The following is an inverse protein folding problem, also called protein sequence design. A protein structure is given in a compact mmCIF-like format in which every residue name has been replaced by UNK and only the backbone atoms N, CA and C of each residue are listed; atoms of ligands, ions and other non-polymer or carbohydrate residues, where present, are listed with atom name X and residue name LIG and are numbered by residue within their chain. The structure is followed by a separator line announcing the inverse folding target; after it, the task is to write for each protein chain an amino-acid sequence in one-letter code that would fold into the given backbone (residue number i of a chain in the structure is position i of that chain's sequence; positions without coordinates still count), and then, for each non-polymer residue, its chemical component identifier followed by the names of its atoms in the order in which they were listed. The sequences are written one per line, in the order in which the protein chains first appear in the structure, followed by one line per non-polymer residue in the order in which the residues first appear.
data_IF_775383748426
#
_entry.id   IF_775383748426
#
_cell.length_a   1.000
_cell.length_b   1.000
_cell.length_c   1.000
_cell.angle_alpha   90.00
_cell.angle_beta   90.00
_cell.angle_gamma   90.00
#
_symmetry.space_group_name_H-M   'P 1'
#
loop_
_entity.id
_entity.type
_entity.pdbx_description
1 polymer ?
#
# COMPACT_ATOMS: atom_id res chain seq x y z
N UNK A 1 -1.88 4.36 -11.19
CA UNK A 1 -2.28 4.47 -12.27
C UNK A 1 -1.27 5.96 -12.70
N UNK A 2 -2.13 6.67 -13.98
CA UNK A 2 -1.59 7.78 -14.35
C UNK A 2 -2.92 8.55 -14.29
N UNK A 3 -2.84 9.49 -14.68
CA UNK A 3 -3.90 10.68 -14.68
C UNK A 3 -5.02 10.52 -16.00
N UNK A 4 -4.23 9.65 -16.99
CA UNK A 4 -5.54 9.36 -17.86
C UNK A 4 -6.25 8.01 -17.50
N UNK A 5 -5.95 6.97 -15.84
CA UNK A 5 -6.87 6.11 -15.65
C UNK A 5 -6.11 4.94 -16.07
N UNK A 6 -5.07 5.04 -16.70
CA UNK A 6 -3.94 3.88 -16.97
C UNK A 6 -3.27 3.18 -15.92
N UNK A 7 -3.55 1.81 -16.39
CA UNK A 7 -2.70 0.63 -15.48
C UNK A 7 -1.34 1.14 -15.36
N UNK A 8 -0.50 1.63 -14.50
CA UNK A 8 0.75 1.45 -14.62
C UNK A 8 1.64 -0.25 -14.97
N UNK A 9 0.83 -1.00 -13.79
CA UNK A 9 1.22 -2.10 -13.78
C UNK A 9 1.37 -2.85 -15.55
N UNK A 10 -0.46 -2.63 -15.83
CA UNK A 10 -0.39 -3.08 -16.81
C UNK A 10 0.06 -3.10 -18.15
N UNK A 11 0.93 -1.26 -18.42
CA UNK A 11 1.14 -1.12 -19.03
C UNK A 11 2.48 -0.62 -19.61
N UNK A 12 3.28 -1.59 -18.59
CA UNK A 12 4.17 -1.96 -18.19
C UNK A 12 5.39 -0.48 -18.17
N UNK A 13 4.52 0.46 -17.48
CA UNK A 13 5.44 1.76 -16.89
C UNK A 13 6.03 1.49 -15.51
N UNK A 14 5.16 0.78 -14.52
CA UNK A 14 5.94 0.57 -13.15
C UNK A 14 6.48 -1.13 -13.30
N UNK A 15 7.51 -1.09 -13.16
CA UNK A 15 7.96 -2.40 -13.83
C UNK A 15 9.04 -2.98 -12.36
N UNK A 16 9.17 -1.59 -11.64
CA UNK A 16 10.15 -1.56 -10.48
C UNK A 16 9.75 -1.17 -9.07
N UNK A 17 9.42 -1.73 -8.23
CA UNK A 17 9.14 -1.13 -6.82
C UNK A 17 9.32 -2.00 -5.64
N UNK A 18 9.64 -1.49 -4.35
CA UNK A 18 9.65 -1.85 -3.24
C UNK A 18 8.50 -1.42 -2.33
N UNK A 19 8.53 -1.99 -0.99
CA UNK A 19 8.32 -1.21 0.65
C UNK A 19 8.98 -1.74 1.44
N UNK A 20 8.95 -0.94 2.13
CA UNK A 20 9.97 -0.99 3.41
C UNK A 20 9.07 -0.41 4.34
N UNK A 21 9.40 -1.29 5.54
CA UNK A 21 8.35 -0.36 6.87
C UNK A 21 9.46 0.93 7.53
N UNK A 22 9.02 1.28 8.90
CA UNK A 22 10.00 2.34 9.55
C UNK A 22 11.08 2.31 10.05
N UNK A 23 11.60 1.21 10.25
CA UNK A 23 12.57 0.31 10.38
C UNK A 23 13.81 -0.42 9.17
N UNK A 24 13.19 -0.01 7.88
CA UNK A 24 13.86 -0.48 6.77
C UNK A 24 13.77 -1.73 6.79
N UNK A 25 12.70 -2.66 6.84
CA UNK A 25 12.52 -3.91 6.60
C UNK A 25 11.75 -4.23 5.44
N UNK A 26 11.70 -4.77 4.61
CA UNK A 26 11.03 -5.03 2.92
C UNK A 26 10.18 -5.60 3.71
N UNK A 27 9.18 -4.99 2.78
CA UNK A 27 7.77 -5.92 3.44
C UNK A 27 7.49 -6.72 2.27
N UNK A 28 6.77 -8.16 2.26
CA UNK A 28 6.91 -8.60 1.06
C UNK A 28 5.63 -8.39 0.14
N UNK A 29 5.44 -8.15 -1.33
CA UNK A 29 4.36 -7.95 -2.34
C UNK A 29 4.22 -8.73 -3.82
N UNK A 30 2.92 -9.55 -3.58
CA UNK A 30 2.46 -9.69 -4.36
C UNK A 30 1.95 -9.20 -5.69
N UNK A 31 1.96 -9.75 -6.51
CA UNK A 31 1.22 -9.03 -8.03
C UNK A 31 0.54 -9.82 -8.26
N UNK A 32 -0.65 -9.75 -8.79
CA UNK A 32 -2.20 -10.45 -8.88
C UNK A 32 -2.45 -9.74 -10.25
N UNK A 33 -2.71 -11.30 -11.32
CA UNK A 33 -2.97 -11.69 -12.42
C UNK A 33 -4.04 -10.22 -13.13
N UNK A 34 -4.43 -9.53 -12.61
CA UNK A 34 -5.76 -8.39 -12.44
C UNK A 34 -4.56 -7.06 -12.55
N UNK A 35 -2.95 -7.10 -12.48
CA UNK A 35 -2.45 -6.30 -12.31
C UNK A 35 -2.27 -5.15 -11.12
N UNK A 36 -2.78 -5.66 -9.83
CA UNK A 36 -2.71 -5.33 -8.16
C UNK A 36 -1.53 -5.66 -7.73
N UNK A 37 -1.26 -5.12 -6.54
CA UNK A 37 -0.44 -5.16 -5.66
C UNK A 37 -1.03 -5.48 -4.61
N UNK A 38 -0.48 -7.02 -4.20
CA UNK A 38 -1.21 -7.43 -2.49
C UNK A 38 0.30 -7.15 -1.35
N UNK A 39 0.06 -6.33 -0.44
CA UNK A 39 0.82 -6.34 0.62
C UNK A 39 0.80 -7.22 1.80
N UNK A 40 1.67 -8.09 2.52
CA UNK A 40 1.51 -9.40 2.93
C UNK A 40 2.31 -9.11 4.54
N UNK A 41 1.31 -9.81 5.34
CA UNK A 41 2.05 -9.73 6.68
C UNK A 41 1.96 -8.18 7.57
N UNK A 42 0.79 -7.22 6.57
CA UNK A 42 0.43 -6.06 7.08
C UNK A 42 -0.24 -5.74 8.03
N UNK A 43 -0.73 -4.62 9.12
CA UNK A 43 -1.26 -4.76 10.05
C UNK A 43 -1.30 -5.90 11.16
N UNK A 44 -0.65 -6.34 10.80
CA UNK A 44 -0.61 -7.61 12.28
C UNK A 44 0.22 -6.81 13.69
N UNK A 45 -0.04 -6.13 14.41
CA UNK A 45 0.53 -5.30 15.21
C UNK A 45 -0.58 -4.10 15.68
N UNK A 46 -0.57 -4.01 16.88
CA UNK A 46 -1.43 -2.63 17.43
C UNK A 46 -0.30 -1.20 17.69
N UNK A 47 -1.53 -0.27 16.99
CA UNK A 47 -0.68 1.60 16.82
C UNK A 47 -0.43 1.43 15.52
N UNK A 48 0.19 2.59 15.05
CA UNK A 48 0.48 2.80 13.82
C UNK A 48 1.97 2.65 13.26
N UNK A 49 2.15 2.03 12.16
CA UNK A 49 3.45 1.86 11.61
C UNK A 49 3.05 2.36 10.07
N UNK A 50 4.81 2.78 10.03
CA UNK A 50 4.99 3.81 8.55
C UNK A 50 5.74 2.78 7.70
N UNK A 51 5.40 3.01 6.90
CA UNK A 51 5.65 2.50 5.02
C UNK A 51 6.46 3.32 3.81
N UNK A 52 7.81 3.40 3.84
CA UNK A 52 7.88 3.69 2.31
C UNK A 52 7.89 2.98 0.99
N UNK A 53 6.81 3.39 0.33
CA UNK A 53 6.76 3.04 -1.38
C UNK A 53 8.32 3.59 -2.15
N UNK A 54 8.77 2.82 -2.95
CA UNK A 54 9.61 3.11 -3.99
C UNK A 54 9.67 2.56 -4.86
N UNK A 55 9.40 3.49 -5.94
CA UNK A 55 9.67 3.03 -7.64
C UNK A 55 10.39 3.58 -8.55
N UNK A 56 10.49 3.01 -9.77
CA UNK A 56 11.27 3.69 -10.86
C UNK A 56 10.30 4.84 -11.53
N UNK A 57 8.74 5.08 -10.78
CA UNK A 57 7.84 5.95 -11.19
C UNK A 57 8.13 7.76 -10.02
N UNK A 58 7.69 7.47 -9.17
CA UNK A 58 6.95 7.91 -7.96
C UNK A 58 7.50 7.27 -7.07
N UNK A 59 8.14 7.91 -5.56
CA UNK A 59 8.15 7.25 -4.49
C UNK A 59 6.91 8.20 -3.51
N UNK A 60 5.99 7.04 -2.87
CA UNK A 60 5.44 7.78 -1.56
C UNK A 60 5.16 7.11 -0.21
N UNK A 61 4.98 7.79 1.06
CA UNK A 61 4.97 7.42 2.37
C UNK A 61 3.09 6.59 2.43
N UNK A 62 2.91 5.64 3.15
CA UNK A 62 1.96 5.43 3.63
C UNK A 62 2.13 4.49 5.06
N UNK A 63 0.97 5.18 5.74
CA UNK A 63 0.79 4.48 7.26
C UNK A 63 -0.90 3.55 7.57
N UNK A 64 0.02 2.30 8.16
CA UNK A 64 -1.16 1.88 8.69
C UNK A 64 -1.74 1.82 9.99
N UNK A 65 -3.09 2.06 10.43
CA UNK A 65 -2.91 2.38 11.59
C UNK A 65 -4.04 0.42 11.77
N UNK A 66 -3.85 0.31 12.89
CA UNK A 66 -4.32 -1.38 13.05
C UNK A 66 -4.56 -1.29 15.11
N UNK A 67 -5.30 -2.24 15.05
CA UNK A 67 -5.36 -2.07 17.07
C UNK A 67 -5.89 -3.93 17.16
N UNK A 68 -5.43 -4.08 17.91
CA UNK A 68 -6.04 -5.72 18.38
C UNK A 68 -7.41 -5.64 18.09
N UNK A 69 -7.87 -6.71 18.08
CA UNK A 69 -9.61 -7.55 18.28
C UNK A 69 -9.36 -8.69 18.94
N UNK A 70 -10.04 -8.69 19.79
CA UNK A 70 -10.50 -9.80 20.98
C UNK A 70 -12.14 -10.14 20.53
N UNK A 71 -12.14 -11.27 19.98
CA UNK A 71 -13.31 -11.86 19.92
C UNK A 71 -13.68 -12.98 20.03
N UNK A 72 -14.18 -14.15 19.24
CA UNK A 72 -13.68 -15.37 19.13
C UNK A 72 -12.79 -16.03 18.37
N UNK A 73 -12.11 -15.40 17.81
CA UNK A 73 -10.16 -15.09 17.46
C UNK A 73 -9.76 -13.73 17.48
N UNK A 74 -8.65 -13.91 18.45
CA UNK A 74 -7.69 -12.84 18.73
C UNK A 74 -7.09 -12.75 17.21
N UNK A 75 -6.92 -11.13 17.21
CA UNK A 75 -6.72 -10.80 15.71
C UNK A 75 -6.30 -9.82 15.54
N UNK A 76 -5.96 -9.35 14.29
CA UNK A 76 -5.69 -7.82 14.50
C UNK A 76 -6.48 -6.99 13.30
N UNK A 77 -7.12 -5.74 13.59
CA UNK A 77 -7.82 -4.96 12.25
C UNK A 77 -7.18 -3.98 11.82
N UNK A 78 -7.21 -3.97 10.59
CA UNK A 78 -6.64 -2.31 9.79
C UNK A 78 -7.74 -1.48 10.07
N UNK A 79 -7.67 -0.60 10.77
CA UNK A 79 -8.79 0.60 10.90
C UNK A 79 -8.07 1.84 9.93
N UNK A 80 -7.04 2.14 9.94
CA UNK A 80 -7.16 3.12 8.34
C UNK A 80 -5.92 3.12 7.79
N UNK A 81 -5.99 3.59 6.86
CA UNK A 81 -4.65 3.73 5.93
C UNK A 81 -4.64 5.32 5.45
N UNK A 82 -2.76 5.55 5.78
CA UNK A 82 -2.98 7.16 5.23
C UNK A 82 -2.09 7.03 4.58
N UNK A 83 -2.60 7.96 2.98
CA UNK A 83 -1.04 8.00 2.19
C UNK A 83 -0.72 9.14 2.33
N UNK A 84 0.56 9.75 1.96
CA UNK A 84 1.53 11.12 2.15
C UNK A 84 2.29 11.26 1.06
N UNK A 85 2.29 12.05 0.27
CA UNK A 85 3.26 12.08 -0.77
C UNK A 85 2.93 13.30 -2.28
N UNK A 86 3.98 13.70 -2.76
CA UNK A 86 3.80 15.02 -3.57
C UNK A 86 3.18 14.79 -5.06
N UNK A 87 2.38 15.27 -5.01
CA UNK A 87 1.28 14.91 -6.84
C UNK A 87 1.32 13.41 -6.64
N UNK A 88 0.73 12.98 -5.58
CA UNK A 88 -0.03 11.45 -5.60
C UNK A 88 -1.69 11.88 -4.86
N UNK A 89 -2.51 10.98 -5.96
CA UNK A 89 -4.16 10.96 -4.96
C UNK A 89 -4.26 9.64 -4.89
N UNK A 90 -5.18 9.55 -3.69
CA UNK A 90 -5.74 8.27 -3.88
C UNK A 90 -7.15 8.23 -3.40
N UNK A 91 -7.81 7.23 -3.83
CA UNK A 91 -9.02 6.98 -3.78
C UNK A 91 -9.56 5.38 -3.16
N UNK A 92 -9.89 5.26 -2.16
CA UNK A 92 -10.72 4.11 -1.50
C UNK A 92 -11.45 3.47 -2.39
N UNK A 93 -11.37 2.61 -2.65
CA UNK A 93 -12.53 1.43 -3.54
C UNK A 93 -12.87 0.44 -3.04
N UNK A 94 -14.14 0.38 -2.23
CA UNK A 94 -15.05 -0.64 -1.38
C UNK A 94 -13.41 -1.76 -0.82
N UNK A 95 -12.59 -0.88 -0.06
CA UNK A 95 -11.19 -1.71 0.63
C UNK A 95 -9.71 -1.81 -0.48
N UNK A 96 -10.30 -1.78 -1.60
CA UNK A 96 -8.76 -1.26 -2.45
C UNK A 96 -8.49 -0.03 -2.48
N UNK A 97 -7.51 0.38 -2.70
CA UNK A 97 -6.47 1.59 -2.62
C UNK A 97 -5.82 2.04 -4.29
N UNK A 98 -7.23 2.44 -4.92
CA UNK A 98 -6.16 3.26 -5.81
C UNK A 98 -5.39 4.65 -6.21
N UNK A 99 -3.98 4.84 -6.57
CA UNK A 99 -3.44 5.33 -6.02
C UNK A 99 -2.81 6.00 -7.71
N UNK A 100 -3.08 7.29 -7.66
CA UNK A 100 -2.68 7.88 -9.18
C UNK A 100 -1.45 8.46 -9.02
N UNK A 101 -0.51 8.06 -9.21
CA UNK A 101 0.99 8.95 -9.78
C UNK A 101 0.94 9.90 -10.73
N UNK A 102 1.21 11.29 -10.51
CA UNK A 102 1.19 12.72 -11.45
C UNK A 102 2.91 12.33 -12.38
#
# INVERSE_FOLDING_TARGET
MDSNDENLIANGTLTSYSIQDENNVSVQVSKTSDNMIILENVGAYNGTKKYHFSSNVKPFDFSIQSSEFKGACDGYQINKITFTGIGIDVTDEKGYYKIILQ
#
